data_IF_346759711199
#
_entry.id   IF_346759711199
#
_cell.length_a   1.000
_cell.length_b   1.000
_cell.length_c   1.000
_cell.angle_alpha   90.00
_cell.angle_beta   90.00
_cell.angle_gamma   90.00
#
_symmetry.space_group_name_H-M   'P 1'
#
loop_
_entity.id
_entity.type
_entity.pdbx_description
1 polymer ?
#
# COMPACT_ATOMS: atom_id res chain seq x y z
N UNK A 1 15.06 13.79 12.00
CA UNK A 1 14.40 12.36 12.73
C UNK A 1 14.26 12.44 14.01
N UNK A 2 12.79 12.63 14.80
CA UNK A 2 12.92 12.81 16.20
C UNK A 2 14.26 11.50 17.13
N UNK A 3 15.12 12.37 17.50
CA UNK A 3 16.25 11.54 18.67
C UNK A 3 15.56 10.80 19.77
N UNK A 4 14.49 9.63 19.15
CA UNK A 4 13.74 8.84 20.31
C UNK A 4 14.58 7.56 19.76
N UNK A 5 14.05 6.66 20.63
CA UNK A 5 14.59 4.89 20.76
C UNK A 5 13.38 4.31 20.27
N UNK A 6 12.88 3.21 19.46
CA UNK A 6 12.01 2.75 18.44
C UNK A 6 10.51 2.26 19.89
N UNK A 7 11.33 2.64 20.63
CA UNK A 7 10.13 1.91 22.17
C UNK A 7 9.56 3.43 22.68
N UNK A 8 10.45 4.57 23.03
CA UNK A 8 9.91 5.73 22.87
C UNK A 8 9.20 6.35 22.14
N UNK A 9 9.28 6.07 20.36
CA UNK A 9 8.23 6.45 19.56
C UNK A 9 6.77 5.70 19.66
N UNK A 10 7.07 4.43 19.92
CA UNK A 10 6.31 3.38 20.25
C UNK A 10 4.87 3.93 21.25
N UNK A 11 5.93 4.08 22.72
CA UNK A 11 5.13 4.63 23.27
C UNK A 11 4.45 6.03 23.42
N UNK A 12 4.98 7.07 22.40
CA UNK A 12 4.27 8.60 21.79
C UNK A 12 3.50 8.01 21.15
N UNK A 13 3.16 7.00 19.95
CA UNK A 13 2.02 6.73 19.03
C UNK A 13 0.77 6.23 20.39
N UNK A 14 1.39 5.34 21.36
CA UNK A 14 0.35 4.62 21.87
C UNK A 14 -0.48 5.84 23.01
N UNK A 15 0.30 7.04 23.47
CA UNK A 15 -0.14 7.94 24.16
C UNK A 15 -1.09 8.55 23.28
N UNK A 16 -0.76 9.05 21.89
CA UNK A 16 -1.31 9.64 21.40
C UNK A 16 -2.76 8.68 21.03
N UNK A 17 -2.92 7.83 20.80
CA UNK A 17 -3.84 6.77 20.04
C UNK A 17 -5.01 6.87 21.48
N UNK A 18 -4.59 6.46 22.92
CA UNK A 18 -5.07 6.78 24.37
C UNK A 18 -5.99 8.17 24.32
N UNK A 19 -5.50 8.89 23.74
CA UNK A 19 -5.51 10.69 24.10
C UNK A 19 -6.65 10.42 23.32
N UNK A 20 -6.84 10.12 22.22
CA UNK A 20 -7.37 10.34 21.09
C UNK A 20 -8.95 9.80 21.28
N UNK A 21 -8.99 8.34 22.02
CA UNK A 21 -9.94 6.90 22.42
C UNK A 21 -10.48 7.86 23.56
N UNK A 22 -9.28 8.33 24.55
CA UNK A 22 -10.42 8.95 25.64
C UNK A 22 -11.33 10.23 25.80
N UNK A 23 -11.50 10.99 24.36
CA UNK A 23 -12.18 12.10 23.91
C UNK A 23 -12.97 11.82 23.14
N UNK A 24 -13.71 10.23 23.12
CA UNK A 24 -14.56 9.69 22.71
C UNK A 24 -14.31 10.21 21.26
N UNK A 25 -13.49 10.40 20.22
CA UNK A 25 -13.49 10.39 19.36
C UNK A 25 -12.76 8.88 18.56
N UNK A 26 -14.00 8.52 17.67
CA UNK A 26 -13.48 6.94 16.97
C UNK A 26 -13.52 7.79 15.44
N UNK A 27 -12.13 6.94 15.35
CA UNK A 27 -11.42 6.88 14.18
C UNK A 27 -12.06 5.99 13.24
N UNK A 28 -13.37 6.68 12.60
CA UNK A 28 -14.07 6.13 11.74
C UNK A 28 -13.26 5.25 10.52
N UNK A 29 -13.80 4.24 9.77
CA UNK A 29 -13.55 3.84 8.70
C UNK A 29 -13.30 4.83 7.18
N UNK A 30 -13.96 5.68 7.05
CA UNK A 30 -14.19 6.64 6.50
C UNK A 30 -12.92 7.54 6.01
N UNK A 31 -12.94 7.98 7.63
CA UNK A 31 -11.71 8.76 7.79
C UNK A 31 -10.11 8.03 7.21
N UNK A 32 -10.07 7.05 7.38
CA UNK A 32 -9.28 6.12 7.10
C UNK A 32 -8.75 6.10 5.51
N UNK A 33 -9.99 6.09 5.12
CA UNK A 33 -10.38 5.87 3.27
C UNK A 33 -9.93 7.31 2.91
N UNK A 34 -10.57 8.34 3.46
CA UNK A 34 -10.31 9.91 2.96
C UNK A 34 -8.90 9.83 3.13
N UNK A 35 -8.31 9.58 4.20
CA UNK A 35 -6.69 10.00 4.64
C UNK A 35 -5.22 9.07 3.28
N UNK A 36 -5.87 7.68 3.23
CA UNK A 36 -5.44 6.92 2.03
C UNK A 36 -5.30 7.60 0.61
N UNK A 37 -6.94 7.92 0.34
CA UNK A 37 -7.21 8.43 -0.88
C UNK A 37 -6.48 10.11 -1.36
N UNK A 38 -6.09 10.78 -0.51
CA UNK A 38 -5.92 11.87 -0.36
C UNK A 38 -4.55 12.36 -0.71
N UNK A 39 -3.60 11.44 1.00
CA UNK A 39 -2.31 11.67 0.66
C UNK A 39 -1.63 10.90 0.27
N UNK A 40 -1.65 9.64 0.16
CA UNK A 40 -1.12 8.48 -0.50
C UNK A 40 -1.29 8.15 -1.95
N UNK A 41 -2.35 7.76 -2.58
CA UNK A 41 -3.02 8.18 -3.74
C UNK A 41 -2.64 9.53 -4.92
N UNK A 42 -3.45 10.13 -4.66
CA UNK A 42 -4.17 11.46 -5.17
C UNK A 42 -2.43 12.37 -5.24
N UNK A 43 -2.07 12.80 -4.25
CA UNK A 43 -0.99 13.81 -4.20
C UNK A 43 0.24 12.85 -5.31
N UNK A 44 0.68 11.28 -4.68
CA UNK A 44 1.59 11.10 -5.03
C UNK A 44 1.75 10.36 -6.70
N UNK A 45 0.61 10.16 -7.27
CA UNK A 45 0.40 9.87 -8.59
C UNK A 45 0.40 11.37 -9.55
N UNK A 46 -0.02 12.38 -9.04
CA UNK A 46 0.32 13.53 -9.30
C UNK A 46 2.02 13.99 -9.70
N UNK A 47 1.64 13.97 -7.97
CA UNK A 47 4.06 14.41 -8.47
C UNK A 47 4.62 13.70 -8.92
N UNK A 48 4.34 12.45 -8.91
CA UNK A 48 5.46 11.11 -9.52
C UNK A 48 5.04 10.96 -10.98
N UNK A 49 3.98 10.82 -11.44
CA UNK A 49 3.63 10.46 -12.40
C UNK A 49 2.72 11.44 -13.52
N UNK A 50 3.03 12.46 -13.06
CA UNK A 50 2.81 14.06 -14.02
C UNK A 50 1.14 13.69 -14.32
N UNK A 51 -0.04 12.96 -13.33
CA UNK A 51 -1.31 12.15 -13.89
C UNK A 51 -1.87 12.38 -13.11
N UNK A 52 -3.53 12.22 -13.42
CA UNK A 52 -4.72 12.98 -12.66
C UNK A 52 -5.64 11.55 -12.96
N UNK A 53 -6.21 11.06 -11.73
CA UNK A 53 -7.28 10.06 -11.30
C UNK A 53 -8.20 11.03 -12.20
N UNK A 54 -9.51 10.16 -12.93
CA UNK A 54 -10.57 10.92 -13.32
C UNK A 54 -11.47 10.68 -13.03
N UNK A 55 -11.61 9.31 -12.70
CA UNK A 55 -13.46 8.34 -12.67
C UNK A 55 -13.20 7.84 -11.28
N UNK A 56 -12.90 7.25 -10.25
CA UNK A 56 -13.46 6.92 -8.90
C UNK A 56 -14.53 5.83 -9.20
N UNK A 57 -14.45 4.10 -9.30
CA UNK A 57 -15.69 3.63 -9.23
C UNK A 57 -15.51 2.59 -8.01
N UNK A 58 -16.91 2.84 -7.35
CA UNK A 58 -17.18 1.86 -6.03
C UNK A 58 -18.28 0.85 -5.99
N UNK A 59 -18.65 -0.27 -5.30
CA UNK A 59 -19.89 -0.71 -4.81
C UNK A 59 -21.11 0.05 -4.37
N UNK A 60 -20.39 1.01 -4.00
CA UNK A 60 -21.81 2.07 -3.13
C UNK A 60 -21.48 1.14 -1.61
N UNK A 61 -20.59 1.07 -0.87
CA UNK A 61 -20.55 0.75 0.12
C UNK A 61 -20.67 2.45 1.17
N UNK A 62 -21.36 2.20 2.19
CA UNK A 62 -21.65 3.58 2.90
C UNK A 62 -20.69 4.65 3.15
N UNK A 63 -19.47 4.12 3.22
CA UNK A 63 -17.83 5.07 3.11
C UNK A 63 -17.79 5.52 1.83
N UNK A 64 -18.70 4.99 0.53
CA UNK A 64 -18.12 5.59 -0.89
C UNK A 64 -19.46 6.68 -1.08
N UNK A 65 -20.58 5.95 -0.15
CA UNK A 65 -21.84 7.56 -0.57
C UNK A 65 -21.98 8.61 0.19
N UNK A 66 -21.32 8.55 1.56
CA UNK A 66 -21.50 9.88 2.78
C UNK A 66 -20.63 11.00 2.18
N UNK A 67 -21.01 12.36 2.54
CA UNK A 67 -20.95 13.93 2.53
C UNK A 67 -19.82 14.15 2.50
N UNK A 68 -18.99 13.66 3.28
CA UNK A 68 -17.06 13.99 3.06
C UNK A 68 -16.36 13.47 1.96
N UNK A 69 -16.93 11.98 1.63
CA UNK A 69 -16.28 11.17 0.69
C UNK A 69 -16.62 12.24 -0.72
N UNK A 70 -17.59 12.47 -1.15
CA UNK A 70 -18.46 13.22 -2.03
C UNK A 70 -18.14 14.55 -2.17
N UNK A 71 -17.52 15.14 -0.69
CA UNK A 71 -16.82 16.42 -0.96
C UNK A 71 -15.78 16.10 -1.46
N UNK A 72 -14.94 15.58 -1.20
CA UNK A 72 -13.76 15.00 -1.23
C UNK A 72 -13.36 14.71 -3.28
N UNK A 73 -14.52 13.83 -4.03
CA UNK A 73 -14.52 13.67 -4.95
C UNK A 73 -14.66 15.15 -5.91
N UNK A 74 -15.28 16.01 -5.08
CA UNK A 74 -15.81 17.44 -5.81
C UNK A 74 -14.50 18.11 -5.26
N UNK A 75 -13.66 18.24 -4.62
CA UNK A 75 -12.51 18.62 -4.45
C UNK A 75 -11.00 18.42 -5.00
N UNK A 76 -11.45 17.21 -5.55
CA UNK A 76 -10.45 16.67 -6.54
C UNK A 76 -10.63 16.42 -7.91
N UNK A 77 -12.39 17.32 -8.27
CA UNK A 77 -12.67 17.21 -10.12
C UNK A 77 -12.81 15.37 -10.41
N UNK A 78 -12.93 14.49 -9.42
CA UNK A 78 -13.33 13.06 -9.57
C UNK A 78 -14.65 12.98 -10.23
N UNK A 79 -15.15 12.24 -10.83
CA UNK A 79 -16.33 11.70 -11.80
C UNK A 79 -16.17 10.16 -10.82
N UNK A 80 -17.62 10.33 -9.75
CA UNK A 80 -17.87 9.29 -9.03
C UNK A 80 -18.49 8.67 -9.57
N UNK A 81 -18.47 6.73 -9.43
CA UNK A 81 -19.06 5.63 -10.37
C UNK A 81 -19.24 4.74 -9.23
N UNK A 82 -21.16 4.54 -9.16
CA UNK A 82 -21.52 3.38 -8.13
C UNK A 82 -22.03 2.11 -9.14
N UNK A 83 -21.19 1.00 -8.61
CA UNK A 83 -22.49 -0.11 -9.51
C UNK A 83 -23.85 -0.48 -8.98
N UNK A 84 -24.15 -0.88 -9.99
CA UNK A 84 -25.56 -1.31 -9.89
C UNK A 84 -25.72 -1.71 -8.54
N UNK A 85 -26.80 -1.98 -7.32
CA UNK A 85 -26.91 -3.03 -6.42
C UNK A 85 -27.40 -4.30 -7.47
N UNK A 86 -26.34 -5.94 -6.30
CA UNK A 86 -26.91 -6.72 -7.19
C UNK A 86 -26.24 -7.46 -8.63
N UNK A 87 -25.28 -6.44 -8.57
CA UNK A 87 -24.09 -6.47 -9.95
C UNK A 87 -22.64 -6.35 -9.42
N UNK A 88 -22.21 -7.96 -9.28
CA UNK A 88 -20.51 -7.65 -8.70
C UNK A 88 -20.33 -7.87 -10.05
N UNK A 89 -21.02 -8.25 -10.87
CA UNK A 89 -19.77 -8.74 -12.42
C UNK A 89 -19.28 -6.98 -12.66
N UNK A 90 -19.90 -5.81 -11.97
CA UNK A 90 -19.60 -4.77 -12.52
C UNK A 90 -18.22 -4.24 -11.87
N UNK A 91 -18.24 -4.65 -10.67
CA UNK A 91 -17.03 -4.83 -9.72
C UNK A 91 -15.50 -5.35 -9.92
N UNK A 92 -15.93 -6.76 -11.14
CA UNK A 92 -15.13 -7.77 -11.17
C UNK A 92 -13.62 -7.67 -11.16
N UNK A 93 -13.16 -6.35 -11.71
CA UNK A 93 -11.58 -6.22 -11.55
C UNK A 93 -11.32 -5.71 -10.26
N UNK A 94 -12.09 -5.31 -9.03
CA UNK A 94 -11.05 -4.97 -7.89
C UNK A 94 -10.94 -6.78 -7.27
N UNK A 95 -12.20 -7.30 -7.05
CA UNK A 95 -12.23 -8.88 -6.69
C UNK A 95 -11.21 -10.15 -7.09
N UNK A 96 -10.84 -9.66 -8.54
CA UNK A 96 -10.13 -10.37 -9.27
C UNK A 96 -8.29 -9.77 -8.65
N UNK A 97 -8.10 -8.79 -9.22
CA UNK A 97 -7.01 -8.75 -8.24
C UNK A 97 -6.69 -9.05 -6.57
N UNK A 98 -7.76 -8.16 -5.60
CA UNK A 98 -7.47 -8.61 -4.18
C UNK A 98 -7.70 -10.44 -4.51
N UNK A 99 -8.53 -10.91 -4.96
CA UNK A 99 -7.83 -12.42 -5.42
C UNK A 99 -6.61 -13.16 -5.08
N UNK A 100 -6.05 -12.16 -6.48
CA UNK A 100 -4.92 -12.43 -7.25
C UNK A 100 -3.83 -12.08 -5.96
N UNK A 101 -3.75 -11.09 -5.14
CA UNK A 101 -3.22 -10.73 -4.01
C UNK A 101 -3.21 -11.37 -3.46
N UNK A 102 -4.03 -11.78 -2.64
CA UNK A 102 -3.86 -12.90 -1.92
C UNK A 102 -3.60 -14.08 -1.90
N UNK A 103 -3.93 -14.79 -2.96
CA UNK A 103 -3.45 -16.12 -3.47
C UNK A 103 -2.09 -16.12 -3.07
N UNK A 104 -1.70 -15.00 -4.00
CA UNK A 104 0.36 -15.25 -4.25
C UNK A 104 0.66 -15.13 -2.11
N UNK A 105 0.24 -14.19 -1.58
CA UNK A 105 0.25 -13.89 -0.21
C UNK A 105 0.36 -15.40 0.35
N UNK A 106 -0.38 -15.92 0.48
CA UNK A 106 -1.31 -17.38 0.38
C UNK A 106 0.29 -18.79 0.01
N UNK A 107 0.27 -18.70 -0.96
CA UNK A 107 1.34 -18.97 -1.83
C UNK A 107 2.52 -19.07 -1.42
N UNK A 108 3.08 -17.24 -0.84
CA UNK A 108 4.77 -17.31 -0.45
C UNK A 108 4.81 -17.87 0.99
N UNK A 109 3.37 -17.88 2.04
CA UNK A 109 3.61 -18.07 3.21
C UNK A 109 3.45 -19.59 3.23
N UNK A 110 3.25 -20.52 2.16
CA UNK A 110 3.33 -21.68 2.45
C UNK A 110 4.85 -22.37 1.75
N UNK A 111 4.53 -21.79 0.63
CA UNK A 111 6.31 -22.41 0.53
C UNK A 111 7.46 -21.83 1.11
N UNK A 112 7.60 -20.72 1.95
CA UNK A 112 8.20 -20.16 2.71
C UNK A 112 8.21 -20.97 4.26
N UNK A 113 6.85 -22.42 4.53
CA UNK A 113 6.63 -22.43 5.33
C UNK A 113 6.77 -21.32 6.92
N UNK A 114 6.07 -20.21 6.75
CA UNK A 114 5.78 -19.20 7.54
C UNK A 114 4.94 -18.85 8.05
N UNK A 115 4.83 -18.94 9.54
CA UNK A 115 3.45 -18.36 10.27
C UNK A 115 2.56 -17.23 9.68
N UNK A 116 1.05 -17.40 10.21
CA UNK A 116 0.15 -16.13 9.88
C UNK A 116 1.02 -14.54 10.19
N UNK A 117 1.71 -14.51 11.14
CA UNK A 117 2.28 -13.05 12.07
C UNK A 117 3.16 -12.23 11.02
N UNK A 118 4.03 -13.49 9.29
CA UNK A 118 4.17 -12.58 8.66
C UNK A 118 3.49 -12.24 6.64
N UNK A 119 2.31 -12.19 7.35
CA UNK A 119 1.44 -11.59 6.33
C UNK A 119 1.20 -10.93 5.94
N UNK A 120 1.81 -9.77 6.79
CA UNK A 120 2.76 -8.27 6.15
C UNK A 120 3.36 -8.06 4.92
N UNK A 121 4.33 -8.78 5.55
CA UNK A 121 5.23 -8.94 4.44
C UNK A 121 5.18 -9.98 2.86
N UNK A 122 4.39 -10.65 3.75
CA UNK A 122 3.85 -11.33 2.18
C UNK A 122 2.85 -11.03 1.15
N UNK A 123 2.31 -10.02 1.90
CA UNK A 123 1.36 -8.89 0.98
C UNK A 123 2.19 -8.41 0.73
N UNK A 124 2.73 -7.58 1.09
CA UNK A 124 4.04 -6.58 0.35
C UNK A 124 4.89 -7.23 -0.04
N UNK A 125 5.06 -8.18 -0.47
CA UNK A 125 6.36 -8.76 -1.54
C UNK A 125 5.41 -9.41 -2.39
N UNK A 126 3.91 -10.23 -2.37
CA UNK A 126 2.80 -10.24 -3.54
C UNK A 126 2.73 -9.48 -3.94
N UNK A 127 2.62 -7.83 -3.85
CA UNK A 127 2.20 -6.55 -4.79
C UNK A 127 3.51 -6.28 -5.25
N UNK A 128 4.38 -6.27 -4.49
CA UNK A 128 5.88 -5.89 -5.41
C UNK A 128 6.10 -7.32 -6.60
N UNK A 129 5.68 -8.13 -6.51
CA UNK A 129 5.57 -8.88 -7.56
C UNK A 129 4.92 -8.87 -8.46
N UNK A 130 3.31 -8.78 -7.96
CA UNK A 130 2.25 -8.87 -8.72
C UNK A 130 2.73 -7.07 -10.07
N UNK A 131 2.96 -6.09 -9.54
CA UNK A 131 3.34 -4.92 -10.09
C UNK A 131 4.90 -5.42 -11.06
N UNK A 132 5.36 -6.38 -11.28
CA UNK A 132 6.40 -6.84 -11.94
C UNK A 132 5.95 -7.78 -12.92
N UNK A 133 5.49 -8.50 -12.64
CA UNK A 133 4.59 -9.66 -13.19
C UNK A 133 4.36 -9.22 -14.71
N UNK A 134 4.50 -10.21 -15.99
CA UNK A 134 3.63 -9.32 -17.04
C UNK A 134 2.17 -9.74 -17.32
N UNK A 135 1.54 -9.00 -17.69
CA UNK A 135 0.18 -9.81 -17.70
C UNK A 135 -0.60 -9.79 -19.20
N UNK A 136 -1.19 -10.57 -19.41
CA UNK A 136 -1.77 -10.48 -20.80
C UNK A 136 -2.52 -9.20 -20.75
N UNK A 137 -3.78 -9.06 -19.61
CA UNK A 137 -4.43 -7.71 -20.03
C UNK A 137 -3.72 -6.21 -20.31
N UNK A 138 -2.01 -6.12 -20.81
CA UNK A 138 -1.39 -5.36 -21.06
C UNK A 138 -0.32 -5.47 -22.47
N UNK A 139 -0.95 -6.46 -22.87
CA UNK A 139 0.14 -7.02 -24.16
C UNK A 139 1.18 -7.61 -23.36
N UNK A 140 1.40 -8.35 -22.21
CA UNK A 140 2.42 -9.03 -21.49
C UNK A 140 3.60 -8.10 -21.52
N UNK A 141 3.29 -6.90 -21.05
CA UNK A 141 3.77 -6.07 -20.47
C UNK A 141 3.98 -6.22 -18.51
N UNK A 142 4.81 -4.76 -18.27
CA UNK A 142 4.66 -5.37 -16.29
C UNK A 142 3.76 -3.85 -16.46
N UNK A 143 3.01 -4.24 -15.17
CA UNK A 143 2.56 -3.01 -14.49
C UNK A 143 3.29 -1.70 -13.86
N UNK A 144 4.61 -2.18 -13.52
CA UNK A 144 5.75 -1.29 -13.68
C UNK A 144 6.31 -0.64 -14.84
N UNK A 145 7.13 -1.39 -16.04
CA UNK A 145 7.36 -0.77 -16.74
C UNK A 145 6.09 0.15 -17.51
N UNK A 146 4.73 0.19 -17.74
CA UNK A 146 3.88 0.55 -18.23
C UNK A 146 3.68 2.08 -17.39
N UNK A 147 3.66 2.25 -16.16
CA UNK A 147 3.54 2.85 -14.83
C UNK A 147 4.48 3.64 -15.39
N UNK A 148 6.22 3.19 -15.39
CA UNK A 148 7.06 3.89 -14.71
C UNK A 148 7.92 4.23 -16.17
N UNK A 149 7.25 3.92 -17.26
CA UNK A 149 8.03 3.83 -18.53
C UNK A 149 9.73 3.15 -18.85
N UNK A 150 9.88 2.80 -17.71
CA UNK A 150 10.98 1.42 -17.52
C UNK A 150 11.29 0.25 -16.99
N UNK A 151 12.25 -0.61 -17.65
CA UNK A 151 12.30 -1.67 -17.69
C UNK A 151 12.72 -2.36 -16.70
N UNK A 152 11.90 -3.50 -16.63
CA UNK A 152 12.31 -4.36 -14.52
C UNK A 152 13.26 -5.01 -14.37
N UNK A 153 14.57 -4.93 -13.90
CA UNK A 153 15.19 -5.82 -13.79
C UNK A 153 14.69 -6.86 -12.66
N UNK A 154 15.79 -8.21 -12.63
CA UNK A 154 14.88 -9.14 -11.78
C UNK A 154 16.16 -9.81 -10.68
N UNK A 155 17.41 -8.92 -11.03
CA UNK A 155 18.57 -9.46 -10.39
C UNK A 155 18.94 -9.41 -8.44
N UNK A 156 17.96 -8.23 -8.50
CA UNK A 156 17.82 -8.12 -7.01
C UNK A 156 16.70 -9.02 -6.29
N UNK A 157 15.56 -10.06 -7.39
CA UNK A 157 14.67 -10.74 -6.80
C UNK A 157 15.83 -11.94 -5.41
N UNK A 158 15.41 -12.28 -4.43
CA UNK A 158 15.29 -13.34 -3.64
C UNK A 158 14.29 -14.49 -3.59
N UNK A 159 14.36 -15.49 -2.63
CA UNK A 159 13.17 -16.17 -2.61
C UNK A 159 13.36 -15.71 -1.24
N UNK A 160 11.62 -15.71 -0.93
CA UNK A 160 10.93 -15.03 0.07
C UNK A 160 11.19 -15.80 1.25
N UNK A 161 11.65 -15.36 2.11
CA UNK A 161 12.56 -16.04 3.40
C UNK A 161 13.86 -16.50 3.24
N UNK A 162 14.48 -15.72 1.95
CA UNK A 162 16.28 -15.47 2.43
C UNK A 162 17.18 -15.26 3.53
N UNK A 163 18.02 -15.72 3.49
CA UNK A 163 19.32 -15.15 4.41
C UNK A 163 19.18 -13.47 4.39
N UNK A 164 19.27 -12.92 5.08
CA UNK A 164 19.42 -11.38 5.38
C UNK A 164 20.58 -11.05 6.10
N UNK A 165 21.81 -10.79 5.88
CA UNK A 165 22.50 -9.85 6.84
C UNK A 165 22.19 -8.87 7.24
N UNK A 166 22.14 -7.99 8.44
CA UNK A 166 22.31 -6.92 9.04
C UNK A 166 23.53 -6.27 9.05
N UNK A 167 23.45 -5.67 7.96
CA UNK A 167 24.64 -4.62 7.77
C UNK A 167 24.55 -3.39 9.37
N UNK A 168 25.52 -4.14 9.97
CA UNK A 168 26.08 -3.09 11.27
C UNK A 168 27.12 -2.61 10.52
N UNK A 169 26.86 -1.08 11.10
CA UNK A 169 28.13 -0.46 10.36
C UNK A 169 29.27 -0.43 11.78
N UNK A 170 30.66 -0.68 11.60
CA UNK A 170 31.34 -0.92 12.64
C UNK A 170 31.15 0.48 12.76
N UNK A 171 31.11 0.51 14.53
CA UNK A 171 30.47 2.02 14.94
C UNK A 171 32.66 2.30 15.17
N UNK A 172 32.25 3.41 13.56
CA UNK A 172 34.19 3.40 14.01
C UNK A 172 33.53 4.76 15.17
N UNK A 173 34.62 4.60 15.70
CA UNK A 173 35.03 5.39 17.20
C UNK A 173 34.72 6.48 16.97
N UNK A 174 35.15 7.38 16.04
CA UNK A 174 35.14 8.49 15.53
C UNK A 174 34.84 9.06 14.00
N UNK A 175 34.24 10.04 13.79
CA UNK A 175 33.81 10.24 11.95
C UNK A 175 34.66 10.68 11.45
N UNK A 176 36.03 10.32 11.64
CA UNK A 176 37.39 11.05 10.82
C UNK A 176 37.69 9.50 10.49
N UNK A 177 37.36 8.17 11.21
CA UNK A 177 37.82 7.13 11.11
C UNK A 177 37.64 6.24 9.81
N UNK A 178 38.74 5.67 9.66
CA UNK A 178 38.00 4.97 7.87
C UNK A 178 37.36 4.25 8.04
N UNK A 179 36.54 3.88 6.76
CA UNK A 179 35.15 3.70 6.39
C UNK A 179 36.00 2.04 5.07
N UNK A 180 35.65 1.28 5.31
CA UNK A 180 35.83 0.48 4.24
C UNK A 180 34.47 0.23 3.11
#
# INVERSE_FOLDING_TARGET
MKDCTMQQYLAQIKILVDNITAAGSNVDTEDIILYILNDLLHKLIKNTFNSSIQTFRSNGGGEFISNAFRIYLLNNVLTNQISCPYTPEQNDLNERKHRHLLGLTRMLLHAAHLPNPFRAEAISTANYLINRLPSSAISNQTPYSRLHGQLVTYTHLRTFRCLCFLWLQPQAQNKLSPRS
#
